data_IF_253887189194
#
_entry.id   IF_253887189194
#
_cell.length_a   1.000
_cell.length_b   1.000
_cell.length_c   1.000
_cell.angle_alpha   90.00
_cell.angle_beta   90.00
_cell.angle_gamma   90.00
#
_symmetry.space_group_name_H-M   'P 1'
#
loop_
_entity.id
_entity.type
_entity.pdbx_description
1 polymer ?
#
# COMPACT_ATOMS: atom_id res chain seq x y z
N UNK A 1 10.91 -15.40 11.83
CA UNK A 1 10.17 -14.89 10.05
C UNK A 1 9.94 -15.85 9.16
N UNK A 2 9.09 -16.07 8.50
CA UNK A 2 9.10 -16.57 7.62
C UNK A 2 10.58 -16.65 6.57
N UNK A 3 11.07 -17.77 6.32
CA UNK A 3 12.49 -17.43 5.40
C UNK A 3 12.03 -16.50 4.48
N UNK A 4 13.10 -17.12 3.14
CA UNK A 4 13.32 -16.65 1.67
C UNK A 4 11.89 -16.21 1.35
N UNK A 5 11.13 -16.98 1.38
CA UNK A 5 9.58 -17.23 0.42
C UNK A 5 8.32 -16.14 1.12
N UNK A 6 8.63 -15.97 2.63
CA UNK A 6 7.81 -15.13 3.09
C UNK A 6 8.11 -13.83 2.85
N UNK A 7 9.39 -13.30 3.28
CA UNK A 7 10.18 -12.37 2.43
C UNK A 7 9.85 -11.39 1.36
N UNK A 8 10.05 -12.60 0.53
CA UNK A 8 10.16 -12.24 -1.10
C UNK A 8 8.34 -12.24 -1.59
N UNK A 9 7.26 -13.02 -0.88
CA UNK A 9 6.04 -13.10 -1.31
C UNK A 9 5.63 -11.82 -0.90
N UNK A 10 5.32 -11.71 0.57
CA UNK A 10 5.03 -10.22 1.10
C UNK A 10 5.76 -8.70 0.83
N UNK A 11 7.02 -8.83 0.33
CA UNK A 11 7.83 -8.00 -0.49
C UNK A 11 7.25 -7.37 -2.04
N UNK A 12 6.71 -8.80 -2.73
CA UNK A 12 6.35 -8.57 -3.84
C UNK A 12 4.90 -7.99 -3.98
N UNK A 13 4.21 -7.85 -2.83
CA UNK A 13 2.78 -7.20 -2.65
C UNK A 13 2.82 -5.68 -2.26
N UNK A 14 3.84 -5.66 -1.32
CA UNK A 14 4.38 -4.53 -1.35
C UNK A 14 4.87 -3.46 -2.24
N UNK A 15 5.72 -3.84 -3.20
CA UNK A 15 5.81 -3.70 -4.38
C UNK A 15 4.89 -3.03 -5.55
N UNK A 16 4.21 -4.32 -5.68
CA UNK A 16 3.06 -3.66 -6.55
C UNK A 16 1.70 -2.98 -6.28
N UNK A 17 1.46 -2.89 -5.14
CA UNK A 17 0.73 -1.68 -4.32
C UNK A 17 1.30 -0.41 -4.55
N UNK A 18 2.66 -0.53 -3.82
CA UNK A 18 3.40 1.03 -3.80
C UNK A 18 3.31 1.52 -5.63
N UNK A 19 3.79 0.64 -6.69
CA UNK A 19 4.01 1.04 -7.67
C UNK A 19 2.46 2.00 -8.30
N UNK A 20 1.27 0.78 -7.98
CA UNK A 20 -0.57 0.75 -8.54
C UNK A 20 -0.64 2.41 -7.51
N UNK A 21 -0.34 2.54 -5.96
CA UNK A 21 -0.46 3.77 -5.25
C UNK A 21 0.12 4.94 -6.40
N UNK A 22 1.52 4.59 -6.38
CA UNK A 22 2.50 5.73 -7.07
C UNK A 22 2.30 6.34 -8.43
N UNK A 23 1.40 5.09 -9.31
CA UNK A 23 0.80 5.80 -10.54
C UNK A 23 -0.14 6.62 -10.70
N UNK A 24 -0.74 6.49 -9.72
CA UNK A 24 -2.41 6.72 -9.62
C UNK A 24 -2.47 8.22 -8.47
N UNK A 25 -1.26 8.31 -7.65
CA UNK A 25 -1.13 9.27 -6.85
C UNK A 25 -0.68 11.04 -7.77
N UNK A 26 0.18 10.34 -8.76
CA UNK A 26 0.99 10.87 -9.75
C UNK A 26 -0.49 11.62 -10.69
N UNK A 27 -0.59 10.69 -11.49
CA UNK A 27 -1.73 10.64 -12.32
C UNK A 27 -2.66 12.05 -11.79
N UNK A 28 -3.69 11.40 -11.09
CA UNK A 28 -4.49 12.87 -10.05
C UNK A 28 -3.94 14.09 -9.93
N UNK A 29 -2.83 14.04 -9.66
CA UNK A 29 -2.48 15.29 -9.32
C UNK A 29 -1.88 16.01 -10.39
N UNK A 30 -1.65 15.27 -11.89
CA UNK A 30 -1.32 15.48 -13.17
C UNK A 30 -2.67 16.18 -13.53
N UNK A 31 -3.81 15.21 -13.69
CA UNK A 31 -4.65 16.06 -14.52
C UNK A 31 -5.49 17.10 -13.08
N UNK A 32 -5.66 17.38 -12.17
CA UNK A 32 -6.28 18.02 -10.85
C UNK A 32 -5.04 18.53 -9.94
N UNK A 33 -4.23 19.36 -10.55
CA UNK A 33 -3.32 19.97 -9.48
C UNK A 33 -3.77 20.60 -8.12
N UNK A 34 -4.82 21.24 -8.67
CA UNK A 34 -5.22 22.39 -7.90
C UNK A 34 -6.75 21.10 -6.73
N UNK A 35 -7.96 20.30 -7.06
CA UNK A 35 -8.42 20.08 -6.19
C UNK A 35 -7.73 18.50 -6.31
N UNK A 36 -6.36 17.81 -5.70
CA UNK A 36 -5.44 16.98 -5.53
C UNK A 36 -6.03 16.63 -3.98
N UNK A 37 -6.21 15.43 -3.99
CA UNK A 37 -6.42 14.92 -2.22
C UNK A 37 -5.69 13.77 -2.35
N UNK A 38 -4.91 13.13 -1.52
CA UNK A 38 -4.15 12.11 -1.59
C UNK A 38 -5.18 10.82 -0.76
N UNK A 39 -5.38 10.13 -1.17
CA UNK A 39 -6.45 8.49 -1.54
C UNK A 39 -5.85 7.50 -0.55
N UNK A 40 -6.49 6.99 0.08
CA UNK A 40 -6.51 5.98 0.76
C UNK A 40 -6.05 4.51 0.21
N UNK A 41 -6.74 4.48 -0.88
CA UNK A 41 -6.56 3.09 -2.16
C UNK A 41 -7.16 3.77 -3.27
N UNK A 42 -7.22 3.05 -4.46
CA UNK A 42 -7.46 3.79 -5.69
C UNK A 42 -7.81 2.51 -6.41
N UNK A 43 -9.55 3.55 -7.40
CA UNK A 43 -10.28 2.10 -8.20
C UNK A 43 -9.48 2.08 -9.30
N UNK A 44 -9.91 1.14 -9.66
CA UNK A 44 -9.17 0.59 -11.14
C UNK A 44 -10.08 0.87 -11.76
N UNK A 45 -11.57 0.65 -12.47
CA UNK A 45 -12.67 0.64 -12.15
C UNK A 45 -14.03 0.52 -11.97
N UNK A 46 -15.51 0.41 -12.47
CA UNK A 46 -16.56 0.63 -11.96
C UNK A 46 -16.56 -0.64 -11.54
N UNK A 47 -16.46 -1.99 -12.37
CA UNK A 47 -16.88 -2.68 -12.19
C UNK A 47 -16.00 -4.00 -11.56
N UNK A 48 -15.00 -3.70 -11.50
CA UNK A 48 -13.61 -4.13 -10.44
C UNK A 48 -13.21 -2.82 -9.36
N UNK A 49 -13.70 -1.82 -8.89
CA UNK A 49 -13.69 -0.99 -8.09
C UNK A 49 -12.78 -1.34 -6.76
N UNK A 50 -13.00 -2.60 -5.79
CA UNK A 50 -12.40 -2.73 -4.93
C UNK A 50 -11.52 -3.90 -5.00
N UNK A 51 -11.01 -4.11 -6.36
CA UNK A 51 -9.56 -5.15 -6.33
C UNK A 51 -8.48 -5.25 -5.43
N UNK A 52 -8.18 -3.61 -5.16
CA UNK A 52 -6.92 -3.38 -4.52
C UNK A 52 -7.31 -4.26 -3.06
N UNK A 53 -8.41 -3.92 -2.55
CA UNK A 53 -8.33 -4.06 -1.51
C UNK A 53 -8.61 -5.35 -1.06
N UNK A 54 -9.36 -6.21 -2.24
CA UNK A 54 -9.42 -7.88 -2.12
C UNK A 54 -8.34 -8.38 -2.61
N UNK A 55 -7.67 -7.70 -3.01
CA UNK A 55 -6.00 -8.64 -3.39
C UNK A 55 -5.44 -8.60 -1.95
N UNK A 56 -5.38 -7.60 -1.35
CA UNK A 56 -4.92 -6.72 0.21
C UNK A 56 -5.53 -7.87 1.54
N UNK A 57 -6.68 -8.38 1.33
CA UNK A 57 -7.40 -9.20 1.98
C UNK A 57 -7.00 -10.70 1.70
N UNK A 58 -6.83 -11.20 0.11
CA UNK A 58 -6.69 -12.40 -0.46
C UNK A 58 -5.25 -12.82 0.52
N UNK A 59 -4.30 -11.56 0.35
CA UNK A 59 -2.49 -11.97 0.81
C UNK A 59 -2.99 -11.91 2.02
N UNK A 60 -3.75 -11.26 2.91
CA UNK A 60 -3.26 -11.06 4.36
C UNK A 60 -3.76 -12.63 4.63
N UNK A 61 -4.77 -13.13 4.32
CA UNK A 61 -5.33 -14.67 4.42
C UNK A 61 -4.65 -15.69 4.17
N UNK A 62 -4.39 -15.52 3.26
CA UNK A 62 -2.91 -16.60 2.55
C UNK A 62 -1.98 -16.72 3.28
N UNK A 63 -1.29 -15.45 3.70
CA UNK A 63 0.10 -15.97 4.87
C UNK A 63 -0.71 -15.83 5.71
N UNK A 64 -1.75 -15.64 6.64
CA UNK A 64 -1.98 -16.13 7.64
C UNK A 64 -2.55 -17.30 8.10
N UNK A 65 -2.99 -18.03 6.87
CA UNK A 65 -3.10 -19.13 6.90
C UNK A 65 -1.72 -20.12 6.74
N UNK A 66 -0.71 -19.41 5.92
CA UNK A 66 0.57 -20.20 5.91
C UNK A 66 1.55 -20.47 7.30
N UNK A 67 1.26 -19.12 8.13
CA UNK A 67 1.94 -18.90 8.98
C UNK A 67 1.26 -20.01 10.08
N UNK A 68 -0.19 -20.01 9.99
CA UNK A 68 -0.71 -20.98 11.26
C UNK A 68 -0.93 -22.25 10.98
N UNK A 69 -1.50 -22.73 9.73
CA UNK A 69 -1.13 -24.15 9.33
C UNK A 69 -0.04 -25.26 9.26
N UNK A 70 1.11 -24.69 9.04
CA UNK A 70 2.21 -25.07 8.56
C UNK A 70 2.31 -25.63 10.37
N UNK A 71 1.76 -24.98 11.44
CA UNK A 71 1.66 -25.70 12.52
C UNK A 71 0.60 -26.14 12.68
N UNK A 72 0.98 -27.80 12.94
CA UNK A 72 0.38 -28.97 13.12
C UNK A 72 0.05 -28.73 14.92
N UNK A 73 -0.97 -28.48 15.35
CA UNK A 73 -1.17 -28.14 16.72
C UNK A 73 -0.33 -26.76 17.84
N UNK A 74 -1.14 -25.54 16.97
CA UNK A 74 -0.74 -24.16 17.75
C UNK A 74 -0.69 -24.65 18.82
N UNK A 75 -1.34 -25.18 19.81
CA UNK A 75 -1.72 -25.30 21.25
C UNK A 75 -1.21 -26.07 22.36
N UNK A 76 -0.45 -26.16 23.47
CA UNK A 76 -0.76 -27.10 24.35
C UNK A 76 -1.76 -27.82 24.69
N UNK A 77 -1.77 -28.62 25.22
CA UNK A 77 -2.97 -29.65 26.14
C UNK A 77 -3.61 -28.24 27.19
N UNK A 78 -2.50 -27.62 27.94
CA UNK A 78 -3.41 -27.02 28.92
C UNK A 78 -4.23 -25.34 27.97
N UNK A 79 -3.80 -25.34 26.32
CA UNK A 79 -4.52 -24.36 26.08
C UNK A 79 -3.62 -23.17 25.86
N UNK A 80 -2.04 -23.50 25.88
CA UNK A 80 -1.48 -22.17 25.42
C UNK A 80 -0.45 -22.36 24.65
N UNK A 81 0.06 -21.38 23.97
CA UNK A 81 0.77 -21.18 22.61
C UNK A 81 1.80 -21.85 22.34
N UNK A 82 2.00 -22.58 21.99
CA UNK A 82 3.80 -23.35 21.68
C UNK A 82 4.51 -22.07 21.37
N UNK A 83 5.85 -22.15 22.29
CA UNK A 83 6.73 -21.13 22.31
C UNK A 83 7.47 -20.97 21.08
N UNK A 84 7.53 -22.57 20.32
CA UNK A 84 7.70 -22.62 18.63
C UNK A 84 6.96 -21.57 17.54
N UNK A 85 5.81 -21.35 18.31
CA UNK A 85 4.38 -20.54 16.91
C UNK A 85 4.40 -19.70 17.97
N UNK A 86 4.65 -18.88 18.48
CA UNK A 86 4.46 -17.41 19.37
C UNK A 86 5.21 -16.42 17.83
N UNK A 87 6.45 -16.78 17.08
CA UNK A 87 6.39 -15.89 16.31
C UNK A 87 5.63 -16.25 14.98
N UNK A 88 5.13 -17.17 14.23
CA UNK A 88 3.94 -17.52 13.50
C UNK A 88 2.51 -16.79 14.08
N UNK A 89 2.30 -16.34 15.54
CA UNK A 89 1.11 -15.48 15.83
C UNK A 89 1.59 -14.07 15.04
N UNK A 90 2.46 -13.98 15.91
CA UNK A 90 3.34 -12.16 15.65
C UNK A 90 2.79 -12.01 14.53
N UNK A 91 3.72 -12.70 13.34
CA UNK A 91 3.90 -12.80 11.82
C UNK A 91 2.17 -12.51 11.53
N UNK A 92 1.21 -13.56 11.47
CA UNK A 92 -0.33 -13.64 11.56
C UNK A 92 -0.81 -12.05 11.84
N UNK A 93 -0.47 -11.33 13.31
CA UNK A 93 -1.06 -10.49 13.58
C UNK A 93 -0.83 -8.73 12.94
N UNK A 94 0.25 -9.42 12.00
CA UNK A 94 0.76 -8.17 11.42
C UNK A 94 0.21 -8.31 10.49
N UNK A 95 -0.12 -9.24 9.76
CA UNK A 95 -0.77 -9.49 8.52
C UNK A 95 -2.51 -9.10 8.80
N UNK A 96 -3.05 -9.45 9.70
CA UNK A 96 -4.42 -9.33 9.71
C UNK A 96 -4.96 -7.91 10.26
N UNK A 97 -3.48 -6.84 10.53
CA UNK A 97 -3.76 -5.74 10.46
C UNK A 97 -4.17 -4.46 9.35
N UNK A 98 -3.80 -5.37 8.02
CA UNK A 98 -3.85 -5.03 7.27
C UNK A 98 -5.06 -5.58 6.62
N UNK A 99 -5.60 -6.73 6.54
CA UNK A 99 -6.95 -7.20 6.44
C UNK A 99 -7.88 -6.30 7.30
N UNK A 100 -8.00 -6.24 8.21
CA UNK A 100 -8.93 -5.22 8.96
C UNK A 100 -8.71 -4.15 7.85
N UNK A 101 -8.06 -3.04 8.06
CA UNK A 101 -7.52 -1.90 7.16
C UNK A 101 -8.35 -2.17 6.07
N UNK A 102 -8.36 -3.50 5.06
CA UNK A 102 -9.08 -3.59 3.78
C UNK A 102 -10.53 -3.49 3.84
N UNK A 103 -11.03 -4.31 4.95
CA UNK A 103 -11.97 -5.04 5.24
C UNK A 103 -13.08 -3.43 5.29
N UNK A 104 -12.68 -2.78 6.31
CA UNK A 104 -13.32 -1.74 6.53
C UNK A 104 -13.22 -0.56 5.72
N UNK A 105 -12.01 -0.61 4.77
CA UNK A 105 -12.37 0.43 3.99
C UNK A 105 -13.15 0.04 2.96
N UNK A 106 -13.74 -1.31 2.41
CA UNK A 106 -14.62 -1.70 1.67
C UNK A 106 -16.23 -1.14 2.26
N UNK A 107 -16.14 -1.61 3.66
CA UNK A 107 -17.63 -1.42 4.40
C UNK A 107 -17.87 0.26 4.34
N UNK A 108 -16.54 1.14 4.97
CA UNK A 108 -16.43 2.60 4.85
C UNK A 108 -17.37 3.12 3.34
N UNK A 109 -16.57 2.61 2.61
CA UNK A 109 -17.19 3.35 1.33
C UNK A 109 -18.59 3.10 1.07
N UNK A 110 -18.65 1.79 1.35
CA UNK A 110 -20.16 1.16 0.95
C UNK A 110 -21.32 2.01 1.89
N UNK A 111 -21.33 2.40 3.21
CA UNK A 111 -21.98 2.67 4.03
C UNK A 111 -22.12 4.38 3.64
N UNK A 112 -20.89 4.95 2.43
CA UNK A 112 -20.78 6.40 2.38
C UNK A 112 -20.14 7.58 3.80
N UNK A 113 -19.86 6.70 4.84
CA UNK A 113 -19.78 7.27 6.20
C UNK A 113 -19.23 8.91 5.66
N UNK A 114 -19.28 9.74 6.85
CA UNK A 114 -18.76 11.10 6.75
C UNK A 114 -17.41 11.47 6.49
N UNK A 115 -16.82 10.57 7.73
CA UNK A 115 -15.52 10.51 7.59
C UNK A 115 -14.77 9.90 7.02
N UNK A 116 -15.25 9.05 6.84
CA UNK A 116 -14.45 7.98 5.61
C UNK A 116 -12.65 7.94 5.44
N UNK A 117 -12.70 8.66 4.58
CA UNK A 117 -11.65 8.94 4.12
C UNK A 117 -10.62 8.88 5.08
N UNK A 118 -10.99 9.84 6.22
CA UNK A 118 -9.61 9.91 7.31
C UNK A 118 -10.13 8.41 8.26
N UNK A 119 -11.27 7.96 8.44
CA UNK A 119 -11.06 6.45 9.24
C UNK A 119 -9.72 5.64 8.12
N UNK A 120 -10.29 5.76 7.04
CA UNK A 120 -9.62 4.44 5.96
C UNK A 120 -7.89 4.35 6.36
N UNK A 121 -7.63 6.26 6.21
CA UNK A 121 -6.15 6.59 6.23
C UNK A 121 -5.47 6.18 8.21
N UNK A 122 -6.61 6.30 8.94
CA UNK A 122 -6.21 5.81 10.52
C UNK A 122 -6.19 4.64 10.04
N UNK A 123 -6.84 3.73 9.67
CA UNK A 123 -6.55 2.61 10.02
C UNK A 123 -5.35 1.34 8.81
N UNK A 124 -4.90 2.52 8.11
CA UNK A 124 -3.52 2.51 7.67
C UNK A 124 -2.55 2.65 8.06
N UNK A 125 -2.67 3.41 9.22
CA UNK A 125 -1.73 3.83 10.03
C UNK A 125 -1.26 2.93 11.53
N UNK A 126 -2.79 2.50 11.80
CA UNK A 126 -2.81 1.45 12.23
C UNK A 126 -2.10 0.17 12.08
N UNK A 127 -2.11 -0.18 10.94
CA UNK A 127 -1.91 -1.15 10.37
C UNK A 127 0.07 -0.93 10.20
N UNK A 128 0.44 0.17 9.87
CA UNK A 128 2.09 0.44 9.57
C UNK A 128 2.37 0.12 10.88
N UNK A 129 1.73 0.92 11.91
CA UNK A 129 2.12 0.90 13.30
C UNK A 129 2.23 -0.65 13.89
N UNK A 130 1.42 -1.15 13.88
CA UNK A 130 1.23 -2.87 13.99
C UNK A 130 2.60 -3.10 13.62
N UNK A 131 2.91 -3.20 12.14
CA UNK A 131 3.78 -3.79 11.48
C UNK A 131 5.38 -2.94 11.90
N UNK A 132 5.09 -1.74 12.59
CA UNK A 132 6.43 -0.74 12.98
C UNK A 132 6.64 -1.92 14.57
N UNK A 133 5.80 -1.99 15.05
CA UNK A 133 5.79 -2.29 16.91
C UNK A 133 6.42 -4.00 16.52
N UNK A 134 5.90 -4.96 15.34
CA UNK A 134 5.81 -6.36 15.44
C UNK A 134 7.62 -6.26 14.87
N UNK A 135 8.04 -5.43 13.77
CA UNK A 135 9.28 -5.06 13.21
C UNK A 135 10.47 -4.92 14.39
N UNK A 136 10.11 -4.14 15.62
CA UNK A 136 10.52 -3.51 16.32
C UNK A 136 11.33 -4.16 17.47
N UNK A 137 9.62 -5.12 18.48
CA UNK A 137 9.50 -5.65 19.70
C UNK A 137 9.98 -7.47 19.11
N UNK A 138 10.31 -7.77 18.23
CA UNK A 138 9.76 -9.13 17.45
C UNK A 138 10.18 -10.24 18.44
N UNK A 139 9.91 -11.08 18.49
CA UNK A 139 10.13 -11.88 19.61
C UNK A 139 11.69 -13.12 19.57
N UNK A 140 11.85 -12.76 17.74
CA UNK A 140 13.42 -13.72 17.22
C UNK A 140 14.22 -11.75 17.34
N UNK A 141 15.11 -11.82 18.47
CA UNK A 141 15.87 -10.43 18.50
C UNK A 141 16.74 -10.67 17.09
N UNK A 142 16.79 -9.66 16.39
CA UNK A 142 18.08 -10.03 15.06
C UNK A 142 18.77 -9.44 15.63
N UNK A 143 19.65 -10.23 16.29
CA UNK A 143 21.37 -9.84 16.17
C UNK A 143 22.45 -9.81 15.24
N UNK A 144 23.11 -9.25 15.03
CA UNK A 144 24.24 -9.23 13.68
C UNK A 144 23.42 -8.88 12.05
N UNK A 145 23.32 -9.53 11.04
CA UNK A 145 23.22 -8.80 9.71
C UNK A 145 21.54 -8.94 9.94
N UNK A 146 20.82 -10.08 10.01
CA UNK A 146 19.53 -9.89 9.80
C UNK A 146 18.78 -8.96 10.47
N UNK A 147 19.51 -8.21 11.60
CA UNK A 147 19.07 -7.31 11.87
C UNK A 147 19.16 -6.08 11.60
N UNK A 148 20.58 -5.92 10.63
CA UNK A 148 20.76 -4.86 10.13
C UNK A 148 19.81 -4.56 9.19
N UNK A 149 19.33 -5.36 8.65
CA UNK A 149 17.97 -5.31 7.42
C UNK A 149 16.79 -5.17 7.92
N UNK A 150 16.25 -5.38 9.18
CA UNK A 150 15.13 -5.40 9.73
C UNK A 150 15.34 -3.93 10.36
N UNK A 151 16.43 -3.82 10.90
CA UNK A 151 16.46 -2.45 11.26
C UNK A 151 16.52 -0.71 10.24
N UNK A 152 16.69 -1.14 9.35
CA UNK A 152 16.93 -0.49 7.57
C UNK A 152 14.97 -0.54 7.28
N UNK A 153 14.43 -1.63 7.51
CA UNK A 153 12.60 -2.03 7.27
C UNK A 153 12.16 -1.02 8.16
N UNK A 154 12.66 -0.99 9.30
CA UNK A 154 11.68 -0.72 10.38
C UNK A 154 11.93 1.26 9.73
N UNK A 155 12.64 1.99 9.45
CA UNK A 155 13.03 2.85 8.88
C UNK A 155 11.80 3.57 8.28
N UNK A 156 12.04 2.53 6.87
CA UNK A 156 11.11 2.53 6.00
C UNK A 156 9.74 2.38 6.55
N UNK A 157 9.06 1.64 7.05
CA UNK A 157 8.00 1.39 7.50
C UNK A 157 7.61 2.92 8.47
N UNK A 158 8.40 3.60 9.15
CA UNK A 158 8.44 4.51 10.11
C UNK A 158 7.94 5.64 8.75
N UNK A 159 8.83 5.93 7.65
CA UNK A 159 8.04 6.98 6.99
C UNK A 159 6.82 7.31 6.23
N UNK A 160 6.85 5.68 5.68
CA UNK A 160 4.95 5.00 5.72
C UNK A 160 3.90 5.14 6.66
N UNK A 161 4.71 4.83 7.95
CA UNK A 161 3.52 5.34 8.82
C UNK A 161 3.35 6.82 9.07
N UNK A 162 4.66 7.63 9.22
CA UNK A 162 4.25 9.19 9.27
C UNK A 162 3.92 9.82 7.92
N UNK A 163 3.88 9.33 6.54
CA UNK A 163 3.48 10.05 5.68
C UNK A 163 2.03 9.75 5.93
N UNK A 164 1.45 8.80 6.42
CA UNK A 164 0.20 7.91 6.15
C UNK A 164 -0.62 9.31 7.51
N UNK A 165 -0.01 9.02 8.80
CA UNK A 165 -0.54 10.02 9.55
C UNK A 165 -0.59 11.44 9.20
N UNK A 166 0.51 11.97 8.40
CA UNK A 166 0.61 13.63 7.75
C UNK A 166 -1.34 13.37 6.82
N UNK A 167 -0.97 12.79 6.10
CA UNK A 167 -2.19 12.76 5.32
C UNK A 167 -3.52 12.92 5.56
N UNK A 168 -3.41 12.48 6.94
CA UNK A 168 -4.92 12.94 7.72
C UNK A 168 -5.13 14.39 8.14
N UNK A 169 -3.99 14.96 8.11
CA UNK A 169 -3.59 16.36 8.63
C UNK A 169 -3.80 17.16 7.32
N UNK A 170 -3.47 16.54 6.59
CA UNK A 170 -2.92 17.40 5.26
C UNK A 170 -3.03 16.64 4.08
N UNK A 171 -4.13 16.48 3.56
CA UNK A 171 -4.45 15.62 2.62
C UNK A 171 -4.31 16.43 1.25
N UNK A 172 -4.50 17.14 1.05
CA UNK A 172 -4.07 18.28 -0.48
C UNK A 172 -2.96 18.17 -0.64
N UNK A 173 -1.96 17.63 0.14
CA UNK A 173 -0.48 17.84 -0.23
C UNK A 173 -0.33 16.84 -0.81
N UNK A 174 0.01 16.67 -2.21
CA UNK A 174 0.67 15.42 -2.76
C UNK A 174 2.34 15.00 -2.43
N UNK A 175 3.02 15.61 -1.89
CA UNK A 175 4.11 15.02 -1.35
C UNK A 175 3.90 13.94 -0.36
N UNK A 176 2.76 13.76 0.55
CA UNK A 176 2.49 13.03 1.16
C UNK A 176 1.65 11.64 0.50
N UNK A 177 1.15 12.13 -0.23
CA UNK A 177 0.72 10.72 -1.08
C UNK A 177 1.68 9.84 -2.06
N UNK A 178 2.89 10.99 -2.56
CA UNK A 178 4.25 10.65 -3.06
C UNK A 178 5.06 9.71 -2.23
N UNK A 179 5.18 10.43 -1.40
CA UNK A 179 6.08 10.36 -0.41
C UNK A 179 5.61 8.62 0.60
N UNK A 180 4.46 8.36 0.71
CA UNK A 180 4.06 7.49 1.17
C UNK A 180 3.95 6.26 -0.06
N UNK A 181 3.70 6.26 -1.13
CA UNK A 181 3.87 5.57 -2.16
C UNK A 181 4.96 4.79 -2.27
N UNK A 182 6.02 5.93 -2.28
CA UNK A 182 7.47 5.54 -2.75
C UNK A 182 8.18 4.92 -1.55
N UNK A 183 7.51 4.98 -0.21
CA UNK A 183 7.88 4.17 0.95
C UNK A 183 7.66 2.52 0.79
N UNK A 184 6.23 2.86 0.47
CA UNK A 184 5.64 1.41 -0.01
C UNK A 184 6.07 0.57 -0.81
N UNK A 185 6.52 1.36 -1.94
CA UNK A 185 7.04 0.56 -3.26
C UNK A 185 8.70 -0.05 -2.26
N UNK A 186 9.33 0.83 -1.09
CA UNK A 186 10.65 0.51 -0.95
C UNK A 186 11.04 -0.59 0.47
N UNK A 187 9.60 -0.70 0.96
CA UNK A 187 9.18 -1.35 1.76
C UNK A 187 9.48 -3.11 1.04
N UNK A 188 8.61 -2.43 -0.24
CA UNK A 188 8.98 -4.31 -1.19
C UNK A 188 9.68 -4.91 -1.91
N UNK A 189 10.32 -3.78 -1.92
CA UNK A 189 12.08 -4.24 -2.34
C UNK A 189 12.94 -4.41 -1.12
N UNK A 190 12.77 -3.94 -0.26
CA UNK A 190 13.58 -3.93 0.73
C UNK A 190 13.43 -5.46 1.15
N UNK A 191 12.45 -5.85 1.39
CA UNK A 191 11.76 -7.50 2.08
C UNK A 191 12.25 -8.48 0.73
N UNK A 192 12.28 -7.99 -0.26
CA UNK A 192 12.35 -8.95 -1.51
C UNK A 192 14.30 -9.45 -1.38
N UNK A 193 15.00 -7.89 -1.34
CA UNK A 193 16.40 -8.07 -1.19
C UNK A 193 16.72 -8.91 0.21
N UNK A 194 16.12 -8.66 1.18
CA UNK A 194 16.18 -8.79 2.35
C UNK A 194 15.94 -10.53 2.13
N UNK A 195 15.09 -11.48 2.06
CA UNK A 195 14.52 -12.40 1.41
C UNK A 195 15.27 -13.33 0.95
N UNK A 196 16.21 -12.75 -0.11
CA UNK A 196 17.44 -12.99 -0.92
C UNK A 196 19.11 -13.14 -0.24
N UNK A 197 19.43 -11.84 0.34
CA UNK A 197 20.32 -11.76 0.38
C UNK A 197 20.79 -12.25 2.18
N UNK A 198 19.74 -12.88 2.54
CA UNK A 198 20.08 -13.32 4.30
C UNK A 198 20.22 -15.12 4.01
N UNK A 199 19.41 -15.52 3.41
CA UNK A 199 19.22 -16.69 3.25
C UNK A 199 19.71 -17.51 1.58
N UNK A 200 20.33 -16.95 0.75
CA UNK A 200 21.23 -17.31 -0.16
C UNK A 200 22.37 -17.42 0.20
N UNK A 201 23.28 -18.69 0.76
CA UNK A 201 24.49 -18.74 0.59
C UNK A 201 26.02 -18.01 0.11
N UNK A 202 25.54 -17.83 -1.51
CA UNK A 202 26.62 -17.23 -2.40
C UNK A 202 26.05 -16.00 -2.02
N UNK A 203 25.48 -15.44 -1.49
CA UNK A 203 25.19 -13.72 -1.08
C UNK A 203 25.60 -12.73 0.15
N UNK A 204 25.93 -14.51 1.21
CA UNK A 204 26.62 -13.91 2.45
C UNK A 204 27.53 -13.24 2.22
N UNK A 205 27.96 -12.07 2.92
CA UNK A 205 28.94 -11.29 3.23
C UNK A 205 30.17 -12.39 3.73
N UNK A 206 31.33 -11.68 3.00
CA UNK A 206 32.49 -12.80 3.60
C UNK A 206 32.90 -12.74 4.77
N UNK A 207 33.21 -13.91 5.72
CA UNK A 207 33.49 -14.13 7.09
C UNK A 207 31.90 -14.22 7.65
N UNK A 208 31.16 -14.33 7.37
CA UNK A 208 29.31 -14.70 7.35
C UNK A 208 29.23 -16.03 6.98
N UNK A 209 28.79 -17.01 7.84
CA UNK A 209 28.06 -18.08 7.11
C UNK A 209 26.58 -18.07 7.79
N UNK A 210 26.16 -19.20 6.74
CA UNK A 210 24.79 -19.58 7.60
C UNK A 210 24.90 -20.93 8.42
N UNK A 211 24.40 -21.08 9.39
CA UNK A 211 23.73 -21.72 10.92
C UNK A 211 22.71 -22.21 10.51
N UNK A 212 22.21 -23.85 10.60
CA UNK A 212 20.94 -24.25 10.85
C UNK A 212 21.04 -24.35 12.50
N UNK A 213 19.88 -23.94 12.97
CA UNK A 213 19.21 -24.03 14.24
C UNK A 213 18.48 -24.63 14.26
N UNK A 214 17.49 -25.33 15.19
CA UNK A 214 16.23 -25.82 15.23
C UNK A 214 14.97 -24.69 15.24
N UNK A 215 14.92 -24.39 14.31
CA UNK A 215 13.20 -23.77 13.97
C UNK A 215 13.76 -22.54 13.11
N UNK A 216 15.17 -22.36 12.88
CA UNK A 216 15.56 -21.70 11.65
C UNK A 216 17.15 -21.20 10.87
N UNK A 217 17.16 -21.16 10.20
CA UNK A 217 18.40 -20.66 9.74
C UNK A 217 18.95 -19.39 10.20
N UNK A 218 20.18 -19.39 10.67
CA UNK A 218 21.03 -17.73 11.10
C UNK A 218 22.01 -17.22 10.30
N UNK A 219 22.49 -16.66 10.17
CA UNK A 219 23.89 -15.62 9.63
C UNK A 219 24.58 -15.54 10.88
N UNK A 220 25.73 -16.23 10.96
CA UNK A 220 26.32 -15.84 12.04
C UNK A 220 27.87 -15.25 11.26
N UNK A 221 28.69 -14.42 11.95
CA UNK A 221 30.11 -14.03 11.48
C UNK A 221 31.53 -14.32 12.25
N UNK A 222 32.63 -14.54 12.44
CA UNK A 222 33.39 -15.33 12.63
C UNK A 222 34.28 -14.27 13.64
N UNK A 223 33.73 -13.20 13.82
CA UNK A 223 33.50 -12.18 14.65
C UNK A 223 33.45 -10.62 14.31
N UNK A 224 34.09 -9.70 15.54
CA UNK A 224 33.14 -8.17 15.56
C UNK A 224 33.52 -7.81 13.76
N UNK A 225 34.82 -7.65 12.97
CA UNK A 225 35.45 -7.26 12.39
C UNK A 225 34.43 -7.87 10.93
N UNK A 226 33.91 -8.93 10.75
CA UNK A 226 32.90 -9.80 9.83
C UNK A 226 31.80 -8.86 9.88
N UNK A 227 31.24 -8.89 10.86
CA UNK A 227 30.08 -8.30 11.00
C UNK A 227 30.20 -6.64 10.53
N UNK A 228 30.92 -6.18 11.39
CA UNK A 228 31.10 -4.78 10.79
C UNK A 228 31.13 -4.47 9.84
N UNK A 229 32.00 -4.92 8.65
CA UNK A 229 32.11 -5.18 7.12
C UNK A 229 30.69 -5.39 6.53
N UNK A 230 29.98 -6.58 6.87
CA UNK A 230 28.70 -6.97 6.81
C UNK A 230 27.90 -6.08 6.75
N UNK A 231 27.43 -5.26 8.10
CA UNK A 231 26.82 -4.10 8.37
C UNK A 231 27.21 -2.89 7.20
N UNK A 232 28.41 -2.87 7.38
CA UNK A 232 28.52 -2.12 6.09
C UNK A 232 27.94 -1.56 4.86
N UNK A 233 28.27 -3.51 4.12
CA UNK A 233 27.93 -3.35 3.02
C UNK A 233 26.40 -3.88 2.79
N UNK A 234 25.89 -3.74 3.79
CA UNK A 234 23.97 -3.47 3.57
C UNK A 234 23.72 -2.47 3.97
N UNK A 235 24.67 -1.52 4.80
CA UNK A 235 24.35 0.26 4.36
C UNK A 235 24.36 0.55 2.92
N UNK A 236 25.73 0.55 2.37
CA UNK A 236 25.73 0.57 1.40
C UNK A 236 24.85 0.24 0.43
N UNK A 237 24.70 -0.96 0.45
CA UNK A 237 23.38 -1.76 -0.56
C UNK A 237 22.11 -1.11 -0.25
N UNK A 238 21.59 -0.69 1.15
CA UNK A 238 20.41 0.01 0.99
C UNK A 238 21.04 1.21 0.77
N UNK A 239 21.79 2.40 0.67
CA UNK A 239 21.93 3.47 0.44
C UNK A 239 21.56 3.45 -1.51
N UNK A 240 22.33 2.39 -1.65
CA UNK A 240 21.95 2.59 -3.67
C UNK A 240 20.77 2.15 -3.78
N UNK A 241 20.09 1.41 -3.11
CA UNK A 241 18.59 1.22 -3.73
C UNK A 241 17.75 2.14 -3.77
N UNK A 242 18.24 3.35 -2.56
CA UNK A 242 17.32 4.62 -2.04
C UNK A 242 18.04 5.54 -3.35
N UNK A 243 18.79 5.54 -4.02
CA UNK A 243 19.54 6.49 -5.31
C UNK A 243 18.74 5.68 -6.38
N UNK A 244 18.95 4.42 -6.63
CA UNK A 244 18.18 4.05 -7.96
C UNK A 244 16.93 3.86 -7.46
N UNK A 245 15.64 4.10 -6.67
CA UNK A 245 14.47 4.47 -6.46
C UNK A 245 14.07 6.19 -6.62
N UNK A 246 14.81 6.60 -6.17
CA UNK A 246 15.11 8.00 -6.47
C UNK A 246 14.82 8.55 -8.10
N UNK A 247 15.69 8.31 -8.12
CA UNK A 247 15.76 8.61 -10.10
C UNK A 247 14.76 7.56 -10.40
N UNK A 248 14.16 6.42 -10.04
CA UNK A 248 13.51 5.72 -10.89
C UNK A 248 12.09 6.81 -10.26
N UNK A 249 11.62 7.71 -9.31
CA UNK A 249 10.43 7.89 -8.90
C UNK A 249 10.51 9.31 -9.60
N UNK A 250 11.68 10.13 -10.00
CA UNK A 250 11.53 11.33 -10.58
C UNK A 250 11.15 11.23 -11.69
N UNK A 251 12.35 10.19 -12.38
CA UNK A 251 11.97 9.78 -13.56
C UNK A 251 10.49 9.03 -14.34
N UNK A 252 10.00 8.45 -13.60
CA UNK A 252 8.62 8.48 -13.61
C UNK A 252 7.24 8.82 -13.55
N UNK A 253 7.93 9.96 -12.22
CA UNK A 253 6.94 11.34 -12.17
C UNK A 253 6.51 12.29 -13.92
N UNK A 254 7.91 12.13 -13.77
CA UNK A 254 8.17 13.43 -15.38
C UNK A 254 8.18 12.76 -16.08
N UNK A 255 7.39 11.15 -16.92
CA UNK A 255 6.97 10.65 -18.25
C UNK A 255 5.42 10.74 -17.65
N UNK A 256 5.16 10.87 -16.49
CA UNK A 256 3.42 10.60 -16.39
C UNK A 256 2.63 11.95 -16.30
N UNK A 257 3.38 13.09 -15.85
CA UNK A 257 2.56 14.30 -16.07
C UNK A 257 2.71 14.61 -17.82
N UNK A 258 3.47 14.11 -18.22
CA UNK A 258 3.81 14.32 -20.03
C UNK A 258 2.62 13.55 -20.62
N UNK A 259 2.65 12.14 -20.59
CA UNK A 259 1.34 11.18 -20.68
C UNK A 259 0.11 11.69 -20.13
N UNK A 260 -0.25 12.05 -18.99
CA UNK A 260 -1.53 12.67 -18.37
C UNK A 260 -1.38 14.38 -18.15
N UNK A 261 -1.18 15.19 -19.41
CA UNK A 261 -1.33 16.79 -19.15
C UNK A 261 -2.71 17.15 -18.70
N UNK A 262 -3.27 18.10 -17.43
CA UNK A 262 -4.24 18.45 -17.12
C UNK A 262 -5.03 18.93 -17.68
N UNK A 263 -6.13 18.10 -17.13
CA UNK A 263 -6.87 18.60 -17.72
C UNK A 263 -8.14 19.60 -18.05
N UNK A 264 -7.86 19.91 -18.98
CA UNK A 264 -8.51 21.18 -19.75
C UNK A 264 -10.53 21.56 -19.17
N UNK A 265 -10.80 21.96 -18.18
CA UNK A 265 -11.86 22.05 -18.14
C UNK A 265 -12.52 23.19 -18.95
N UNK A 266 -12.98 22.69 -19.86
CA UNK A 266 -13.86 23.30 -20.72
C UNK A 266 -15.11 23.67 -19.97
N UNK A 267 -14.97 25.17 -19.60
CA UNK A 267 -16.04 25.66 -18.68
C UNK A 267 -16.81 26.09 -19.83
N UNK A 268 -17.94 25.69 -19.38
CA UNK A 268 -19.00 25.63 -20.60
C UNK A 268 -20.01 26.87 -19.94
N UNK A 269 -19.51 28.11 -20.60
CA UNK A 269 -20.86 29.43 -20.00
C UNK A 269 -22.18 29.30 -19.32
N UNK A 270 -22.16 30.23 -18.51
CA UNK A 270 -23.22 29.45 -17.76
C UNK A 270 -24.72 29.94 -18.29
N UNK A 271 -24.32 31.12 -19.82
CA UNK A 271 -25.28 31.64 -20.44
C UNK A 271 -25.61 30.11 -21.75
N UNK A 272 -24.70 29.19 -21.72
CA UNK A 272 -24.91 28.17 -22.80
C UNK A 272 -26.00 27.05 -22.05
N UNK A 273 -26.18 27.25 -20.39
CA UNK A 273 -26.96 26.28 -20.00
C UNK A 273 -28.60 27.38 -19.66
N UNK A 274 -28.65 28.21 -19.81
CA UNK A 274 -29.54 29.29 -19.54
C UNK A 274 -30.25 29.08 -20.94
N UNK A 275 -29.66 29.55 -22.16
CA UNK A 275 -29.88 29.03 -23.62
C UNK A 275 -30.13 27.59 -23.96
N UNK A 276 -29.52 26.55 -23.65
CA UNK A 276 -30.25 25.49 -23.38
C UNK A 276 -31.61 24.88 -22.79
N UNK A 277 -31.43 26.06 -21.42
CA UNK A 277 -33.34 25.48 -20.38
C UNK A 277 -33.99 26.23 -21.49
N UNK A 278 -33.76 27.26 -22.04
CA UNK A 278 -34.73 28.12 -22.74
C UNK A 278 -35.23 27.46 -23.94
N UNK A 279 -34.69 27.06 -24.64
CA UNK A 279 -34.52 26.30 -25.69
C UNK A 279 -35.61 24.98 -25.66
N UNK A 280 -35.35 24.48 -24.13
CA UNK A 280 -35.74 22.76 -24.14
C UNK A 280 -37.49 23.52 -23.79
N UNK A 281 -37.71 24.62 -22.77
CA UNK A 281 -38.81 24.97 -22.25
C UNK A 281 -39.37 25.54 -23.99
N UNK A 282 -39.39 26.25 -24.62
CA UNK A 282 -39.64 26.86 -26.01
C UNK A 282 -40.44 25.88 -26.62
N UNK A 283 -39.19 24.52 -26.98
CA UNK A 283 -39.69 23.43 -27.40
C UNK A 283 -41.08 22.54 -26.82
N UNK A 284 -41.02 22.49 -25.39
CA UNK A 284 -41.93 21.99 -24.64
C UNK A 284 -43.13 22.42 -24.61
N UNK A 285 -43.15 24.12 -24.98
CA UNK A 285 -44.23 24.80 -25.18
C UNK A 285 -44.98 24.57 -25.86
N UNK A 286 -44.36 24.80 -27.70
CA UNK A 286 -44.46 24.60 -28.52
C UNK A 286 -45.36 22.71 -28.87
N UNK A 287 -44.71 22.06 -28.27
CA UNK A 287 -45.35 20.58 -28.58
C UNK A 287 -46.59 20.80 -27.54
N UNK A 288 -46.76 21.58 -26.81
CA UNK A 288 -48.25 21.36 -25.55
C UNK A 288 -49.20 21.93 -26.27
N UNK A 289 -49.17 23.04 -27.56
CA UNK A 289 -49.78 24.13 -27.87
C UNK A 289 -50.20 23.45 -28.85
N UNK A 290 -49.19 22.59 -29.59
CA UNK A 290 -49.93 21.77 -31.34
C UNK A 290 -50.83 20.25 -30.21
N UNK A 291 -49.98 19.70 -29.53
CA UNK A 291 -51.17 18.60 -28.77
C UNK A 291 -52.77 19.25 -28.79
N UNK A 292 -52.85 20.87 -27.88
CA UNK A 292 -54.05 21.31 -27.10
C UNK A 292 -54.92 21.13 -28.83
N UNK A 293 -54.24 22.09 -30.10
CA UNK A 293 -54.72 22.65 -31.12
C UNK A 293 -55.70 21.02 -31.68
N UNK A 294 -54.56 20.13 -31.64
CA UNK A 294 -55.21 18.62 -32.21
C UNK A 294 -56.23 17.60 -31.46
N UNK A 295 -56.38 18.97 -29.81
CA UNK A 295 -57.67 17.71 -29.09
C UNK A 295 -59.20 18.62 -29.99
N UNK A 296 -58.70 19.73 -30.24
CA UNK A 296 -60.08 20.53 -30.59
C UNK A 296 -60.90 19.92 -31.62
N UNK A 297 -59.93 19.65 -32.69
CA UNK A 297 -60.70 18.72 -33.91
C UNK A 297 -61.30 17.82 -34.34
N UNK A 298 -61.14 17.09 -33.45
CA UNK A 298 -62.36 15.90 -34.02
C UNK A 298 -63.50 16.47 -33.69
N UNK A 299 -64.08 15.72 -35.03
CA UNK A 299 -66.08 16.42 -35.02
C UNK A 299 -66.81 15.27 -34.16
N UNK A 300 -67.64 15.43 -33.82
CA UNK A 300 -68.86 14.93 -33.21
C UNK A 300 -69.47 13.43 -34.38
#
# INVERSE_FOLDING_TARGET
>A
MGGTQGHVSVGFAFFVIGIWHLFNCIKLHAQHPKSYITMPWFPISKTIRYLELILIMGVSSAFISMEILIGQQPLDQDGTIRAKYLRHFEHSTMSMSFFVYAFFAILLDKITAQAQHGLMLFLQAIAFGQQLLILHLHSTDHMGIEGQYHWLLQIVTFVSLFTTILAIGYPNNFLNGFARSLSIIFQGVWLIVTGIMVWTPDLIPKGCFLKSEPGRDVVLCHGDRALERAKALVNLQFGWYMIGLSIFAMSFYLVLIKLYPEEKVEYQPLTKFEEQEEEKYNVDAQRKSKFCQSRNSLPL
#
